data_IF_537616739505
#
_entry.id   IF_537616739505
#
_cell.length_a   1.000
_cell.length_b   1.000
_cell.length_c   1.000
_cell.angle_alpha   90.00
_cell.angle_beta   90.00
_cell.angle_gamma   90.00
#
_symmetry.space_group_name_H-M   'P 1'
#
loop_
_entity.id
_entity.type
_entity.pdbx_description
1 polymer ?
#
# COMPACT_ATOMS: atom_id res chain seq x y z
N UNK A 1 9.38 -42.04 2.02
CA UNK A 1 8.08 -42.23 1.35
C UNK A 1 6.95 -41.34 1.68
N UNK A 2 6.88 -40.62 2.84
CA UNK A 2 5.84 -39.49 2.73
C UNK A 2 6.10 -37.71 2.52
N UNK A 3 7.61 -38.09 2.26
CA UNK A 3 8.15 -36.97 2.53
C UNK A 3 8.72 -36.46 0.82
N UNK A 4 7.79 -36.93 -0.18
CA UNK A 4 7.98 -36.55 -1.55
C UNK A 4 6.65 -35.98 -1.68
N UNK A 5 5.45 -35.71 -0.96
CA UNK A 5 4.60 -34.40 -1.55
C UNK A 5 5.05 -33.40 -0.61
N UNK A 6 6.07 -33.29 -0.27
CA UNK A 6 6.59 -31.91 0.53
C UNK A 6 6.74 -30.76 -0.73
N UNK A 7 7.68 -31.35 -1.81
CA UNK A 7 8.16 -30.28 -3.19
C UNK A 7 6.95 -29.88 -4.06
N UNK A 8 6.03 -30.67 -4.25
CA UNK A 8 4.69 -30.45 -4.53
C UNK A 8 4.01 -29.36 -4.33
N UNK A 9 4.08 -29.77 -2.57
CA UNK A 9 3.29 -28.64 -1.61
C UNK A 9 4.11 -27.17 -1.73
N UNK A 10 5.43 -27.01 -1.21
CA UNK A 10 6.16 -26.56 -1.71
C UNK A 10 6.57 -24.96 -2.70
N UNK A 11 6.29 -25.89 -4.05
CA UNK A 11 5.79 -25.56 -5.44
C UNK A 11 4.74 -24.77 -5.51
N UNK A 12 3.65 -25.24 -4.61
CA UNK A 12 2.42 -24.19 -5.03
C UNK A 12 2.53 -23.34 -4.05
N UNK A 13 2.38 -23.25 -2.93
CA UNK A 13 2.31 -22.42 -1.85
C UNK A 13 3.92 -21.23 -1.95
N UNK A 14 4.71 -21.18 -2.78
CA UNK A 14 5.25 -20.52 -3.51
C UNK A 14 4.34 -19.67 -4.69
N UNK A 15 4.22 -20.58 -5.10
CA UNK A 15 3.44 -19.84 -6.50
C UNK A 15 2.39 -18.71 -6.11
N UNK A 16 1.58 -19.57 -4.94
CA UNK A 16 0.56 -18.55 -4.65
C UNK A 16 1.17 -17.83 -3.15
N UNK A 17 1.81 -17.77 -3.04
CA UNK A 17 2.80 -16.37 -2.32
C UNK A 17 3.34 -15.12 -3.25
N UNK A 18 3.69 -15.45 -4.18
CA UNK A 18 4.33 -14.35 -5.38
C UNK A 18 2.92 -13.31 -5.55
N UNK A 19 1.82 -13.47 -6.13
CA UNK A 19 0.70 -12.76 -6.50
C UNK A 19 0.40 -11.57 -4.95
N UNK A 20 0.48 -11.80 -3.60
CA UNK A 20 0.60 -11.61 -2.57
C UNK A 20 1.55 -10.40 -2.30
N UNK A 21 2.66 -11.38 -2.42
CA UNK A 21 3.87 -10.07 -2.06
C UNK A 21 4.03 -9.43 -3.63
N UNK A 22 4.06 -9.67 -4.64
CA UNK A 22 4.00 -8.60 -5.90
C UNK A 22 2.80 -7.43 -5.45
N UNK A 23 1.90 -7.69 -5.09
CA UNK A 23 0.74 -6.61 -5.16
C UNK A 23 0.94 -5.80 -3.87
N UNK A 24 1.27 -6.52 -2.71
CA UNK A 24 1.82 -5.16 -1.71
C UNK A 24 2.82 -4.63 -2.52
N UNK A 25 3.51 -4.77 -2.86
CA UNK A 25 5.21 -4.13 -3.15
C UNK A 25 4.76 -3.35 -4.64
N UNK A 26 3.78 -3.44 -5.49
CA UNK A 26 3.07 -2.59 -6.05
C UNK A 26 2.66 -1.44 -5.67
N UNK A 27 1.49 -1.81 -5.19
CA UNK A 27 0.61 -0.77 -3.90
C UNK A 27 1.55 0.19 -3.17
N UNK A 28 2.49 -0.65 -2.82
CA UNK A 28 3.38 0.35 -1.76
C UNK A 28 3.96 1.41 -3.02
N UNK A 29 4.67 1.06 -4.14
CA UNK A 29 5.23 1.76 -5.13
C UNK A 29 4.76 2.44 -5.77
N UNK A 30 3.09 2.40 -5.69
CA UNK A 30 2.11 3.74 -7.01
C UNK A 30 1.70 4.37 -5.95
N UNK A 31 1.49 4.44 -4.46
CA UNK A 31 0.83 5.14 -3.66
C UNK A 31 2.05 5.94 -2.97
N UNK A 32 2.99 6.34 -3.68
CA UNK A 32 4.30 7.46 -3.04
C UNK A 32 5.24 6.98 -1.86
N UNK A 33 5.00 5.06 -1.73
CA UNK A 33 5.94 4.69 -0.86
C UNK A 33 6.71 5.15 0.14
N UNK A 34 6.66 5.45 1.55
CA UNK A 34 7.33 5.90 2.25
C UNK A 34 7.98 4.44 2.52
N UNK A 35 9.19 3.97 2.06
CA UNK A 35 10.03 3.44 2.19
C UNK A 35 10.78 2.84 3.47
N UNK A 36 10.33 1.70 2.71
CA UNK A 36 11.40 0.45 4.12
C UNK A 36 12.57 1.24 4.75
N UNK A 37 12.83 1.81 5.34
CA UNK A 37 14.16 2.88 6.18
C UNK A 37 13.84 4.35 7.25
N UNK A 38 12.73 3.74 7.83
CA UNK A 38 13.07 4.31 8.98
C UNK A 38 11.97 3.61 10.22
N UNK A 39 12.27 3.09 11.27
CA UNK A 39 11.30 2.80 12.48
C UNK A 39 11.00 3.18 12.94
N UNK A 40 10.48 4.81 12.39
CA UNK A 40 9.85 5.89 12.72
C UNK A 40 8.86 6.20 12.03
N UNK A 41 7.78 5.39 12.75
CA UNK A 41 6.37 6.48 12.61
C UNK A 41 6.32 7.59 11.54
N UNK A 42 5.60 6.98 10.15
CA UNK A 42 5.09 8.04 9.64
C UNK A 42 3.57 7.06 8.80
N UNK A 43 2.84 6.55 9.50
CA UNK A 43 1.53 6.15 8.46
C UNK A 43 2.01 5.06 7.54
N UNK A 44 1.24 4.09 7.59
CA UNK A 44 1.02 3.21 6.63
C UNK A 44 0.11 3.86 5.30
N UNK A 45 0.62 3.87 4.31
CA UNK A 45 -0.22 4.24 2.60
C UNK A 45 0.03 3.13 1.81
N UNK A 46 -1.13 2.16 2.41
CA UNK A 46 -1.57 1.04 2.04
C UNK A 46 -2.66 1.82 0.60
N UNK A 47 -3.05 0.62 -0.28
CA UNK A 47 -3.75 1.93 -1.13
C UNK A 47 -5.44 1.82 -0.62
N UNK A 48 -5.23 3.28 -0.19
CA UNK A 48 -6.81 3.59 0.53
C UNK A 48 -7.67 3.20 -0.17
N UNK A 49 -8.22 2.03 0.69
CA UNK A 49 -9.92 1.51 0.60
C UNK A 49 -11.15 1.93 0.62
N UNK A 50 -11.77 2.54 -0.32
CA UNK A 50 -13.00 3.31 -0.75
C UNK A 50 -14.23 2.35 -0.22
N UNK A 51 -14.78 2.10 0.42
CA UNK A 51 -15.71 0.93 1.17
C UNK A 51 -17.12 2.26 0.61
N UNK A 52 -16.65 3.14 1.40
CA UNK A 52 -17.99 4.57 1.86
C UNK A 52 -18.08 5.56 1.17
N UNK A 53 -19.18 6.43 0.72
CA UNK A 53 -18.55 7.37 -0.41
C UNK A 53 -18.21 8.65 0.57
N UNK A 54 -18.22 8.76 1.57
CA UNK A 54 -18.15 9.50 2.87
C UNK A 54 -16.14 9.46 2.22
N UNK A 55 -15.50 8.24 2.34
CA UNK A 55 -14.37 8.05 2.21
C UNK A 55 -13.57 8.56 0.83
N UNK A 56 -14.67 8.25 -0.66
CA UNK A 56 -14.03 9.03 -1.83
C UNK A 56 -14.22 10.86 -1.58
N UNK A 57 -14.80 11.55 -0.49
CA UNK A 57 -15.35 12.53 -0.45
C UNK A 57 -13.57 13.12 0.19
N UNK A 58 -13.27 12.32 1.47
CA UNK A 58 -12.10 12.51 1.82
C UNK A 58 -10.99 12.43 1.13
N UNK A 59 -10.68 11.19 0.16
CA UNK A 59 -9.62 10.96 -1.00
C UNK A 59 -9.72 12.39 -1.85
N UNK A 60 -10.83 12.56 -2.38
CA UNK A 60 -10.62 14.00 -3.46
C UNK A 60 -10.58 15.25 -3.34
N UNK A 61 -10.42 15.43 -1.88
CA UNK A 61 -10.28 16.94 -0.46
C UNK A 61 -8.65 16.32 -0.72
N UNK A 62 -8.29 15.35 -0.25
CA UNK A 62 -6.61 15.31 0.23
C UNK A 62 -5.94 15.56 -1.48
N UNK A 63 -6.72 14.85 -2.60
CA UNK A 63 -6.24 15.29 -3.74
C UNK A 63 -6.09 16.77 -4.47
N UNK A 64 -7.21 17.65 -4.09
CA UNK A 64 -7.30 19.10 -4.15
C UNK A 64 -6.31 19.90 -3.26
N UNK A 65 -5.51 19.92 -2.19
CA UNK A 65 -4.95 20.04 -1.51
C UNK A 65 -3.37 19.74 -1.52
N UNK A 66 -3.69 18.22 -2.13
CA UNK A 66 -2.12 18.01 -2.42
C UNK A 66 -1.07 19.06 -3.44
N UNK A 67 -1.99 19.90 -4.41
CA UNK A 67 -1.86 20.55 -5.14
C UNK A 67 -1.11 19.96 -6.81
N UNK A 68 -0.74 18.35 -6.25
CA UNK A 68 0.64 17.88 -7.68
C UNK A 68 -0.87 16.88 -8.15
N UNK A 69 -1.78 16.59 -7.39
CA UNK A 69 -2.85 16.20 -8.12
C UNK A 69 -2.74 14.66 -8.08
N UNK A 70 -1.90 14.09 -6.95
CA UNK A 70 -2.52 13.26 -6.10
C UNK A 70 -2.43 13.09 -4.83
N UNK A 71 -3.05 11.97 -4.52
CA UNK A 71 -4.20 12.32 -3.05
C UNK A 71 -3.14 11.74 -1.95
N UNK A 72 -1.93 10.72 -2.15
CA UNK A 72 -0.99 10.44 -1.25
C UNK A 72 0.09 11.16 -1.10
N UNK A 73 0.51 12.51 -1.44
CA UNK A 73 1.13 12.95 -1.06
C UNK A 73 -0.06 14.40 0.35
N UNK A 74 0.46 13.77 1.39
CA UNK A 74 -0.28 14.41 2.26
C UNK A 74 0.35 15.87 2.65
N UNK A 75 0.09 16.84 3.19
CA UNK A 75 0.55 18.30 3.53
C UNK A 75 -0.23 18.35 5.56
N UNK A 76 0.84 18.26 5.86
CA UNK A 76 0.56 18.56 7.38
C UNK A 76 0.52 20.17 7.88
N UNK A 77 0.37 20.36 9.21
CA UNK A 77 0.49 21.58 9.74
C UNK A 77 1.49 22.62 9.16
N UNK A 78 2.49 22.25 8.41
CA UNK A 78 3.61 23.24 7.60
C UNK A 78 2.97 23.85 6.28
N UNK A 79 1.63 23.43 5.94
CA UNK A 79 0.39 24.09 5.12
C UNK A 79 -0.50 24.97 5.77
N UNK A 80 -0.22 25.43 6.97
CA UNK A 80 -1.17 26.08 7.82
C UNK A 80 -0.25 27.67 8.65
N UNK A 81 -0.63 28.75 8.12
CA UNK A 81 -0.38 30.28 8.35
C UNK A 81 -0.68 30.57 10.30
#
# INVERSE_FOLDING_TARGET
MWYEILPGFAIMTVCLMIPGIATAQIQKFTNGGKQVHLIHFCCIQEKRIIRVPYHWYLMERDKRISGTGAHYHAKGLENIK
#
